data_IF_235786185990
#
_entry.id   IF_235786185990
#
_cell.length_a   1.000
_cell.length_b   1.000
_cell.length_c   1.000
_cell.angle_alpha   90.00
_cell.angle_beta   90.00
_cell.angle_gamma   90.00
#
_symmetry.space_group_name_H-M   'P 1'
#
loop_
_entity.id
_entity.type
_entity.pdbx_description
1 polymer ?
#
# COMPACT_ATOMS: atom_id res chain seq x y z
N UNK A 1 -0.14 -15.19 7.48
CA UNK A 1 -1.43 -15.61 7.89
C UNK A 1 -1.64 -16.83 7.26
N UNK A 2 -1.28 -18.04 7.55
CA UNK A 2 -0.72 -19.34 7.23
C UNK A 2 -2.11 -20.53 7.69
N UNK A 3 -3.14 -20.25 7.07
CA UNK A 3 -4.13 -21.78 7.17
C UNK A 3 -5.10 -21.54 8.45
N UNK A 4 -4.90 -21.13 9.62
CA UNK A 4 -5.24 -21.66 11.03
C UNK A 4 -6.73 -20.80 10.96
N UNK A 5 -7.28 -22.02 11.10
CA UNK A 5 -8.89 -21.63 11.14
C UNK A 5 -9.78 -20.84 12.27
N UNK A 6 -10.87 -19.98 11.57
CA UNK A 6 -11.55 -19.25 12.56
C UNK A 6 -12.02 -19.82 13.59
N UNK A 7 -11.90 -19.82 14.89
CA UNK A 7 -13.30 -20.70 16.00
C UNK A 7 -14.05 -19.42 16.52
N UNK A 8 -15.29 -19.61 15.73
CA UNK A 8 -16.87 -18.85 15.99
C UNK A 8 -16.55 -18.79 18.30
N UNK A 9 -16.96 -17.60 18.16
CA UNK A 9 -17.74 -17.43 19.97
C UNK A 9 -18.95 -16.82 19.67
N UNK A 10 -19.27 -16.93 21.09
CA UNK A 10 -21.01 -16.47 21.69
C UNK A 10 -21.33 -15.06 21.32
N UNK A 11 -20.11 -14.13 21.75
CA UNK A 11 -20.44 -12.40 21.09
C UNK A 11 -20.15 -12.44 20.10
N UNK A 12 -19.91 -13.20 18.98
CA UNK A 12 -19.75 -13.04 17.47
C UNK A 12 -18.64 -12.62 16.90
N UNK A 13 -17.52 -13.02 18.24
CA UNK A 13 -16.21 -12.82 17.45
C UNK A 13 -15.55 -14.13 16.88
N UNK A 14 -14.26 -14.49 16.74
CA UNK A 14 -13.38 -15.12 16.42
C UNK A 14 -12.56 -15.22 16.77
N UNK A 15 -11.64 -16.47 16.96
CA UNK A 15 -10.42 -16.91 18.18
C UNK A 15 -9.82 -16.99 16.34
N UNK A 16 -8.46 -16.32 16.64
CA UNK A 16 -7.48 -16.65 15.44
C UNK A 16 -5.82 -16.99 16.74
N UNK A 17 -5.73 -18.39 16.67
CA UNK A 17 -4.94 -18.70 17.22
C UNK A 17 -5.18 -18.40 18.77
N UNK A 18 -4.00 -17.39 19.54
CA UNK A 18 -4.75 -16.96 21.08
C UNK A 18 -5.47 -15.26 20.70
N UNK A 19 -5.77 -14.89 19.65
CA UNK A 19 -5.51 -13.61 19.29
C UNK A 19 -7.50 -13.10 19.05
N UNK A 20 -8.17 -12.69 19.38
CA UNK A 20 -9.54 -12.51 19.39
C UNK A 20 -10.01 -11.27 17.97
N UNK A 21 -10.53 -11.34 17.03
CA UNK A 21 -10.77 -11.21 16.07
C UNK A 21 -12.51 -10.82 15.83
N UNK A 22 -13.06 -9.57 15.53
CA UNK A 22 -14.07 -9.37 15.20
C UNK A 22 -13.93 -8.57 13.69
N UNK A 23 -15.44 -9.03 12.61
CA UNK A 23 -15.67 -8.42 11.53
C UNK A 23 -16.54 -7.39 11.80
N UNK A 24 -15.57 -6.16 10.94
CA UNK A 24 -16.61 -4.90 11.51
C UNK A 24 -18.48 -4.98 10.78
N UNK A 25 -19.29 -4.49 11.49
CA UNK A 25 -20.41 -4.24 11.58
C UNK A 25 -21.22 -5.15 10.59
N UNK A 26 -20.89 -6.66 10.36
CA UNK A 26 -21.88 -7.36 9.69
C UNK A 26 -20.55 -7.38 7.90
N UNK A 27 -19.76 -6.80 7.64
CA UNK A 27 -19.00 -6.16 6.35
C UNK A 27 -17.77 -7.11 6.76
N UNK A 28 -17.51 -8.30 5.99
CA UNK A 28 -16.98 -9.38 5.53
C UNK A 28 -15.66 -8.69 5.27
N UNK A 29 -16.00 -7.59 4.46
CA UNK A 29 -14.58 -6.97 4.08
C UNK A 29 -13.88 -6.08 4.96
N UNK A 30 -14.14 -5.70 6.27
CA UNK A 30 -13.26 -5.28 7.21
C UNK A 30 -13.13 -6.34 8.48
N UNK A 31 -11.54 -6.37 9.01
CA UNK A 31 -11.57 -7.05 10.25
C UNK A 31 -10.88 -6.45 11.51
N UNK A 32 -10.80 -6.46 12.36
CA UNK A 32 -10.11 -5.79 13.29
C UNK A 32 -9.54 -7.06 14.32
N UNK A 33 -8.36 -6.65 14.42
CA UNK A 33 -7.82 -7.98 15.70
C UNK A 33 -7.50 -7.30 17.01
N UNK A 34 -7.52 -7.56 18.11
CA UNK A 34 -7.44 -7.01 19.11
C UNK A 34 -5.87 -7.81 19.52
N UNK A 35 -4.80 -6.53 20.08
CA UNK A 35 -3.86 -7.55 20.04
C UNK A 35 -3.27 -7.02 21.40
N UNK A 36 -2.64 -8.44 22.33
CA UNK A 36 -2.32 -8.38 23.67
C UNK A 36 -1.61 -7.06 24.19
N UNK A 37 -1.00 -6.24 23.25
CA UNK A 37 -0.60 -4.55 23.79
C UNK A 37 -1.25 -3.53 23.69
N UNK A 38 -2.48 -4.16 23.70
CA UNK A 38 -4.02 -3.24 23.49
C UNK A 38 -4.06 -2.44 22.12
N UNK A 39 -2.99 -2.90 20.91
CA UNK A 39 -3.11 -2.23 19.95
C UNK A 39 -4.47 -3.13 18.97
N UNK A 40 -4.96 -2.29 17.98
CA UNK A 40 -5.46 -2.61 16.79
C UNK A 40 -5.07 -3.05 15.93
N UNK A 41 -5.16 -3.81 15.16
CA UNK A 41 -4.82 -4.17 13.43
C UNK A 41 -6.17 -4.27 12.71
N UNK A 42 -6.44 -3.38 11.90
CA UNK A 42 -7.51 -3.22 10.43
C UNK A 42 -6.79 -4.50 9.84
N UNK A 43 -7.84 -4.86 9.47
CA UNK A 43 -7.71 -5.62 7.57
C UNK A 43 -8.58 -5.14 7.30
N UNK A 44 -8.36 -5.14 5.81
CA UNK A 44 -9.67 -5.03 4.83
C UNK A 44 -9.46 -6.00 3.85
N UNK A 45 -10.09 -6.86 2.89
CA UNK A 45 -10.33 -7.30 2.15
C UNK A 45 -10.54 -6.46 1.17
N UNK A 46 -9.03 -6.39 -0.18
CA UNK A 46 -8.82 -5.67 -1.37
C UNK A 46 -8.64 -7.09 -2.35
N UNK A 47 -9.72 -6.25 -3.28
CA UNK A 47 -9.17 -7.38 -4.83
C UNK A 47 -7.31 -7.21 -5.25
N UNK A 48 -7.35 -8.42 -5.90
CA UNK A 48 -6.03 -8.52 -6.58
C UNK A 48 -6.17 -6.89 -7.49
N UNK A 49 -5.05 -6.48 -7.92
CA UNK A 49 -5.19 -5.94 -9.39
C UNK A 49 -4.03 -6.23 -9.82
N UNK A 50 -4.53 -6.17 -11.31
CA UNK A 50 -3.46 -6.99 -12.50
C UNK A 50 -3.10 -5.38 -13.55
N UNK A 51 -2.75 -4.46 -13.72
CA UNK A 51 -2.43 -3.40 -13.87
C UNK A 51 -2.95 -3.29 -15.76
N UNK A 52 -3.39 -2.61 -16.28
CA UNK A 52 -2.90 -2.69 -17.33
C UNK A 52 -1.98 -1.84 -18.00
N UNK A 53 -1.22 -1.35 -19.06
CA UNK A 53 -0.09 -0.34 -19.02
C UNK A 53 -0.48 1.00 -19.03
N UNK A 54 -1.31 1.30 -19.19
CA UNK A 54 -2.34 2.82 -19.06
C UNK A 54 -2.11 3.32 -17.60
N UNK A 55 -2.44 2.45 -16.74
CA UNK A 55 -2.63 2.26 -15.46
C UNK A 55 -1.25 2.72 -14.75
N UNK A 56 -0.10 2.27 -14.91
CA UNK A 56 1.46 2.34 -14.61
C UNK A 56 1.63 3.76 -15.44
N UNK A 57 1.33 4.04 -16.38
CA UNK A 57 1.98 4.94 -17.11
C UNK A 57 1.24 6.36 -16.54
N UNK A 58 0.43 6.43 -16.25
CA UNK A 58 -0.48 7.26 -15.12
C UNK A 58 0.23 7.56 -13.95
N UNK A 59 0.84 6.76 -13.39
CA UNK A 59 1.29 6.55 -12.91
C UNK A 59 3.05 7.17 -12.30
N UNK A 60 3.72 7.19 -13.39
CA UNK A 60 4.63 7.55 -14.13
C UNK A 60 5.11 8.96 -13.94
N UNK A 61 6.47 9.28 -13.32
CA UNK A 61 7.14 10.65 -13.74
C UNK A 61 8.00 11.13 -12.27
N UNK A 62 8.37 12.11 -12.05
CA UNK A 62 9.15 12.18 -10.77
C UNK A 62 7.57 12.68 -9.74
N UNK A 63 8.97 12.27 -8.32
CA UNK A 63 7.85 12.65 -7.27
C UNK A 63 9.06 12.97 -6.28
N UNK A 64 8.49 14.12 -5.50
CA UNK A 64 9.57 15.20 -4.74
C UNK A 64 8.98 14.86 -3.23
N UNK A 65 9.65 14.79 -2.17
CA UNK A 65 9.24 14.82 -1.06
C UNK A 65 10.25 15.84 -0.49
N UNK A 66 9.78 16.93 0.09
CA UNK A 66 9.93 17.92 0.81
C UNK A 66 10.95 17.43 2.40
N UNK A 67 9.57 16.04 3.08
CA UNK A 67 10.71 16.45 3.91
C UNK A 67 11.67 15.56 4.25
N UNK A 68 12.01 14.67 2.99
CA UNK A 68 13.23 13.93 2.79
C UNK A 68 14.48 14.38 2.08
N UNK A 69 13.97 15.51 1.66
CA UNK A 69 14.81 16.44 0.42
C UNK A 69 15.22 15.49 -0.61
N UNK A 70 14.29 14.51 -1.14
CA UNK A 70 14.43 13.32 -2.25
C UNK A 70 13.35 13.51 -3.39
N UNK A 71 13.96 13.46 -4.62
CA UNK A 71 13.11 13.01 -5.97
C UNK A 71 13.11 11.44 -5.92
N UNK A 72 12.47 11.21 -6.29
CA UNK A 72 12.44 9.52 -6.62
C UNK A 72 11.52 9.39 -8.24
N UNK A 73 11.70 8.57 -8.78
CA UNK A 73 11.05 8.71 -10.33
C UNK A 73 10.21 7.33 -10.17
N UNK A 74 8.83 7.22 -10.35
CA UNK A 74 8.10 6.12 -10.91
C UNK A 74 8.31 5.72 -12.47
N UNK A 75 8.86 4.83 -13.10
CA UNK A 75 9.32 4.29 -14.00
C UNK A 75 8.31 3.47 -14.58
N UNK A 76 8.39 3.58 -16.11
CA UNK A 76 7.27 2.35 -16.53
C UNK A 76 8.48 1.77 -17.36
N UNK A 77 8.51 0.62 -17.75
CA UNK A 77 9.73 0.08 -18.50
C UNK A 77 8.67 -1.28 -19.19
N UNK A 78 8.05 -1.10 -20.49
CA UNK A 78 6.93 -2.50 -21.02
C UNK A 78 5.67 -2.05 -19.72
N UNK A 79 5.68 -3.30 -19.82
CA UNK A 79 4.18 -3.90 -18.56
C UNK A 79 4.62 -4.10 -17.03
N UNK A 80 6.12 -3.69 -16.72
CA UNK A 80 6.91 -3.63 -15.00
C UNK A 80 6.96 -2.03 -15.20
N UNK A 81 6.54 -1.48 -13.92
CA UNK A 81 7.05 -0.63 -13.08
C UNK A 81 8.24 -0.80 -11.92
N UNK A 82 8.52 0.09 -11.95
CA UNK A 82 10.20 0.95 -10.86
C UNK A 82 9.71 2.13 -10.23
N UNK A 83 10.26 1.97 -8.92
CA UNK A 83 10.72 3.43 -8.21
C UNK A 83 12.80 3.39 -8.54
N UNK A 84 12.92 4.40 -9.02
CA UNK A 84 14.13 4.70 -9.25
C UNK A 84 14.81 6.09 -8.66
N UNK A 85 15.38 6.17 -8.12
CA UNK A 85 16.62 7.05 -6.93
C UNK A 85 18.00 7.37 -7.58
N UNK A 86 18.48 8.37 -7.90
CA UNK A 86 19.95 8.46 -8.19
C UNK A 86 20.37 8.44 -7.15
N UNK A 87 22.22 7.83 -7.43
CA UNK A 87 22.68 7.19 -8.47
C UNK A 87 22.46 6.37 -9.26
N UNK A 88 22.09 5.09 -7.77
CA UNK A 88 21.91 3.51 -8.67
C UNK A 88 20.41 2.83 -8.30
N UNK A 89 19.72 3.65 -7.38
CA UNK A 89 18.53 2.45 -6.66
C UNK A 89 17.54 2.58 -7.93
N UNK A 90 17.25 1.36 -8.54
CA UNK A 90 16.54 0.78 -9.44
C UNK A 90 15.42 -0.36 -9.00
N UNK A 91 14.43 -0.37 -7.90
CA UNK A 91 13.84 -1.10 -7.25
C UNK A 91 12.80 -1.70 -8.27
N UNK A 92 11.89 -2.91 -8.16
CA UNK A 92 11.10 -3.27 -8.96
C UNK A 92 9.53 -3.30 -8.06
N UNK A 93 8.38 -2.14 -8.93
CA UNK A 93 7.30 -2.46 -7.77
C UNK A 93 6.45 -4.11 -8.33
N UNK A 94 6.08 -4.35 -7.48
CA UNK A 94 4.90 -5.42 -8.14
C UNK A 94 3.48 -5.05 -7.05
N UNK A 95 2.77 -5.00 -7.92
CA UNK A 95 1.09 -4.87 -7.74
C UNK A 95 0.80 -5.97 -6.30
N UNK A 96 -0.05 -5.18 -5.75
CA UNK A 96 -0.66 -5.95 -4.74
C UNK A 96 -2.44 -5.91 -4.80
N UNK A 97 -2.49 -4.56 -4.78
CA UNK A 97 -4.00 -4.03 -4.70
C UNK A 97 -3.95 -2.65 -5.97
N UNK A 98 -5.11 -1.84 -5.70
CA UNK A 98 -4.91 -1.00 -6.75
C UNK A 98 -4.03 0.16 -6.78
N UNK A 99 -3.16 0.59 -7.04
CA UNK A 99 -2.15 1.96 -7.01
C UNK A 99 -1.46 1.52 -5.70
N UNK A 100 -1.11 0.31 -5.13
CA UNK A 100 -0.32 -0.51 -3.88
C UNK A 100 0.64 -1.22 -4.72
N UNK A 101 1.49 -1.60 -4.24
CA UNK A 101 3.12 -2.14 -4.69
C UNK A 101 3.71 -2.42 -3.35
N UNK A 102 4.29 -4.02 -3.40
CA UNK A 102 5.17 -4.14 -2.93
C UNK A 102 6.49 -3.97 -3.35
N UNK A 103 8.12 -3.58 -2.61
CA UNK A 103 9.01 -4.00 -3.49
C UNK A 103 10.00 -4.39 -1.97
N UNK A 104 10.79 -4.51 -2.66
CA UNK A 104 12.42 -5.13 -1.56
C UNK A 104 12.09 -3.87 0.04
N UNK A 105 11.99 -4.36 0.90
CA UNK A 105 11.92 -3.45 2.24
C UNK A 105 11.03 -2.47 2.31
N UNK A 106 10.28 -2.49 1.12
CA UNK A 106 9.30 -1.37 1.41
C UNK A 106 7.89 -1.44 1.25
N UNK A 107 6.87 -0.40 0.95
CA UNK A 107 5.23 -0.54 0.47
C UNK A 107 5.55 0.87 -0.16
N UNK A 108 4.93 0.15 -1.25
CA UNK A 108 4.77 1.75 -2.18
C UNK A 108 3.25 2.04 -3.07
N UNK A 109 2.70 3.53 -2.46
CA UNK A 109 1.27 3.47 -3.02
C UNK A 109 0.76 4.81 -3.51
N UNK A 110 -0.39 4.84 -4.02
CA UNK A 110 -0.67 6.08 -4.25
C UNK A 110 -1.56 6.11 -4.13
N UNK A 111 -2.55 7.67 -3.59
CA UNK A 111 -3.44 8.18 -2.86
C UNK A 111 -4.12 9.57 -4.41
N UNK A 112 -5.12 8.52 -3.86
CA UNK A 112 -6.17 9.89 -5.09
C UNK A 112 -6.88 10.32 -4.32
N UNK A 113 -7.64 11.85 -4.63
CA UNK A 113 -8.31 12.33 -4.23
C UNK A 113 -10.10 12.37 -4.41
N UNK A 114 -10.33 12.80 -3.71
CA UNK A 114 -12.14 11.97 -3.71
C UNK A 114 -12.90 12.16 -5.30
N UNK A 115 -12.43 13.15 -6.16
CA UNK A 115 -12.16 12.94 -8.12
C UNK A 115 -11.45 11.69 -8.68
N UNK A 116 -11.21 11.04 -7.70
CA UNK A 116 -10.15 10.00 -8.07
C UNK A 116 -8.87 10.43 -9.10
N UNK A 117 -8.67 11.63 -9.38
CA UNK A 117 -7.46 11.98 -9.57
C UNK A 117 -5.89 11.78 -8.51
N UNK A 118 -5.07 11.25 -9.22
CA UNK A 118 -4.14 10.98 -8.27
C UNK A 118 -3.40 11.87 -7.53
N UNK A 119 -3.31 12.04 -6.36
CA UNK A 119 -2.79 13.29 -5.43
C UNK A 119 -1.61 13.02 -5.03
N UNK A 120 -0.96 11.71 -4.19
CA UNK A 120 0.74 11.84 -3.97
C UNK A 120 0.65 10.27 -4.30
N UNK A 121 1.90 10.17 -3.70
CA UNK A 121 2.59 9.05 -3.64
C UNK A 121 3.31 8.62 -2.25
N UNK A 122 3.38 7.63 -1.75
CA UNK A 122 3.89 7.25 -0.74
C UNK A 122 4.60 6.14 -0.50
N UNK A 123 6.01 6.34 0.43
CA UNK A 123 6.61 5.35 0.64
C UNK A 123 6.57 4.74 1.72
N UNK A 124 6.52 3.52 2.66
CA UNK A 124 6.59 2.96 4.06
C UNK A 124 7.56 2.01 4.03
N UNK A 125 8.61 2.02 5.15
CA UNK A 125 8.75 0.76 5.60
C UNK A 125 9.51 0.68 6.97
N UNK A 126 9.67 -0.49 7.34
CA UNK A 126 9.79 -1.16 8.73
C UNK A 126 10.18 0.44 9.56
N UNK A 127 11.06 1.32 9.20
CA UNK A 127 11.03 2.49 10.16
C UNK A 127 10.48 3.64 9.72
N UNK A 128 10.61 3.86 9.11
CA UNK A 128 9.41 5.22 8.35
C UNK A 128 7.75 4.92 7.67
N UNK A 129 7.06 5.42 8.38
CA UNK A 129 5.48 4.46 8.11
C UNK A 129 5.21 5.23 7.05
N UNK A 130 5.37 6.29 6.72
CA UNK A 130 4.53 7.15 5.67
C UNK A 130 5.30 8.34 5.45
N UNK A 131 6.27 8.34 4.09
CA UNK A 131 6.92 9.39 3.63
C UNK A 131 5.99 9.65 2.39
N UNK A 132 5.33 10.99 2.14
CA UNK A 132 4.91 11.72 1.36
C UNK A 132 5.58 11.96 0.15
N UNK A 133 5.18 11.82 -1.29
CA UNK A 133 5.72 12.65 -2.28
C UNK A 133 4.69 13.35 -2.95
N UNK A 134 5.08 14.43 -3.77
CA UNK A 134 4.20 15.17 -4.31
C UNK A 134 4.99 15.19 -6.08
N UNK A 135 3.81 15.24 -7.18
CA UNK A 135 4.02 14.86 -8.35
C UNK A 135 5.02 16.29 -8.91
N UNK A 136 6.23 16.25 -9.50
CA UNK A 136 7.05 16.88 -9.77
C UNK A 136 6.35 17.44 -11.43
N UNK A 137 5.65 19.04 -11.65
CA UNK A 137 5.53 19.61 -12.83
C UNK A 137 6.40 19.33 -13.63
N UNK A 138 6.04 18.16 -14.77
CA UNK A 138 7.36 18.66 -16.15
C UNK A 138 7.18 20.11 -16.75
N UNK A 139 8.13 20.20 -16.67
CA UNK A 139 8.70 22.02 -17.07
C UNK A 139 8.45 21.58 -18.44
N UNK A 140 7.53 22.52 -18.76
CA UNK A 140 7.38 22.87 -20.18
C UNK A 140 8.79 22.93 -21.58
#
# INVERSE_FOLDING_TARGET
>A
IGGTALKPMADGSFTLGDRKMKFADGNPATAAINNVDGSVTRLTLVTEWTPIAADLTALAGDWHSEEAQATVKFAVEGDKAFITQRPSTKLPLRPIYKDHFSTPGYVVWVTRDSAGKIDRLHVGGPRMRDMPFTRVAVKP
#
